data_IF_785959238419
#
_entry.id   IF_785959238419
#
_cell.length_a   1.000
_cell.length_b   1.000
_cell.length_c   1.000
_cell.angle_alpha   90.00
_cell.angle_beta   90.00
_cell.angle_gamma   90.00
#
_symmetry.space_group_name_H-M   'P 1'
#
loop_
_entity.id
_entity.type
_entity.pdbx_description
1 polymer ?
#
# COMPACT_ATOMS: atom_id res chain seq x y z
N UNK A 1 -1.57 11.00 -2.11
CA UNK A 1 -0.98 12.82 -1.61
C UNK A 1 -0.54 13.59 -2.78
N UNK A 2 -0.82 14.79 -2.90
CA UNK A 2 -0.28 16.23 -3.92
C UNK A 2 1.36 15.73 -3.74
N UNK A 3 2.28 16.03 -4.57
CA UNK A 3 3.84 15.82 -4.98
C UNK A 3 4.19 16.86 -3.46
N UNK A 4 3.68 18.35 -3.30
CA UNK A 4 3.48 19.41 -2.65
C UNK A 4 3.79 19.26 -1.12
N UNK A 5 2.45 18.56 -1.35
CA UNK A 5 1.97 18.31 0.56
C UNK A 5 3.06 17.19 0.79
N UNK A 6 3.31 16.28 0.46
CA UNK A 6 4.00 15.02 0.98
C UNK A 6 4.99 15.55 1.20
N UNK A 7 6.26 15.90 0.31
CA UNK A 7 7.47 16.33 0.32
C UNK A 7 7.21 17.62 2.19
N UNK A 8 6.48 18.45 2.16
CA UNK A 8 6.11 19.39 3.22
C UNK A 8 6.21 18.70 4.29
N UNK A 9 5.50 17.63 4.53
CA UNK A 9 5.59 16.66 5.45
C UNK A 9 6.51 16.06 5.62
N UNK A 10 7.56 15.48 5.13
CA UNK A 10 8.70 15.13 4.87
C UNK A 10 9.81 15.65 5.68
N UNK A 11 10.11 17.08 4.93
CA UNK A 11 10.74 17.95 5.28
C UNK A 11 10.66 18.00 6.88
N UNK A 12 9.56 18.12 7.13
CA UNK A 12 9.24 18.50 8.94
C UNK A 12 9.53 17.46 9.49
N UNK A 13 9.00 15.93 8.97
CA UNK A 13 9.63 14.37 9.45
C UNK A 13 10.87 14.60 9.74
N UNK A 14 11.53 15.17 9.03
CA UNK A 14 13.54 14.68 8.46
C UNK A 14 13.67 15.76 10.27
N UNK A 15 13.12 16.85 10.76
CA UNK A 15 13.74 17.09 12.42
C UNK A 15 12.96 16.54 13.37
N UNK A 16 11.80 16.11 13.17
CA UNK A 16 11.27 15.40 14.06
C UNK A 16 12.00 13.65 14.11
N UNK A 17 11.60 14.19 15.67
CA UNK A 17 12.28 12.46 16.27
C UNK A 17 11.07 11.04 16.51
N UNK A 18 10.15 11.28 14.87
CA UNK A 18 9.13 10.39 15.27
C UNK A 18 9.59 9.54 14.40
N UNK A 19 8.81 8.19 14.51
CA UNK A 19 9.11 6.85 13.61
C UNK A 19 7.88 6.71 12.82
N UNK A 20 7.97 6.73 11.59
CA UNK A 20 6.58 6.80 11.47
C UNK A 20 6.68 5.33 10.00
N UNK A 21 5.71 5.22 9.76
CA UNK A 21 5.60 3.49 9.14
C UNK A 21 5.50 3.36 7.66
N UNK A 22 4.74 4.78 6.94
CA UNK A 22 4.13 4.77 6.11
C UNK A 22 3.41 6.61 5.51
N UNK A 23 3.11 6.75 4.81
CA UNK A 23 2.94 7.71 3.94
C UNK A 23 2.01 8.75 4.65
N UNK A 24 0.69 7.66 4.95
CA UNK A 24 -0.45 8.65 5.51
C UNK A 24 -0.25 8.99 6.80
N UNK A 25 0.22 8.01 7.72
CA UNK A 25 0.71 8.39 9.14
C UNK A 25 1.62 10.05 9.23
N UNK A 26 2.35 9.65 8.13
CA UNK A 26 3.08 11.29 8.10
C UNK A 26 2.17 12.24 8.04
N UNK A 27 1.18 12.20 6.66
CA UNK A 27 0.24 12.94 6.71
C UNK A 27 -0.76 13.46 7.60
N UNK A 28 -1.44 12.36 8.07
CA UNK A 28 -2.00 12.85 9.25
C UNK A 28 -1.24 13.35 10.42
N UNK A 29 -0.27 12.66 10.66
CA UNK A 29 0.38 13.95 12.32
C UNK A 29 0.78 15.18 11.81
N UNK A 30 0.64 15.65 10.59
CA UNK A 30 0.37 16.74 10.14
C UNK A 30 -0.69 17.88 10.20
N UNK A 31 -1.87 17.37 10.31
CA UNK A 31 -2.63 17.17 10.96
C UNK A 31 -3.97 17.98 8.61
N UNK A 32 -3.24 16.72 8.25
CA UNK A 32 -3.78 17.05 6.62
C UNK A 32 -4.63 15.49 6.67
N UNK A 33 -6.06 15.64 6.28
CA UNK A 33 -7.05 14.31 6.27
C UNK A 33 -6.59 13.37 5.12
N UNK A 34 -6.74 12.32 5.28
CA UNK A 34 -6.89 11.06 5.01
C UNK A 34 -7.51 10.27 5.18
N UNK A 35 -7.92 9.58 3.84
CA UNK A 35 -8.97 9.10 3.32
C UNK A 35 -8.66 7.42 3.04
N UNK A 36 -9.71 6.07 3.30
CA UNK A 36 -9.18 5.01 2.80
C UNK A 36 -9.97 5.21 1.89
N UNK A 37 -9.66 3.74 0.98
CA UNK A 37 -10.40 3.31 -0.03
C UNK A 37 -10.56 1.98 0.42
N UNK A 38 -11.36 1.02 -0.29
CA UNK A 38 -11.41 -0.13 0.46
C UNK A 38 -10.66 -0.94 -1.32
N UNK A 39 -10.29 -2.12 -0.38
CA UNK A 39 -8.91 -2.75 -1.47
C UNK A 39 -9.69 -4.03 -1.29
N UNK A 40 -9.37 -5.22 -2.72
CA UNK A 40 -10.02 -6.48 -2.38
C UNK A 40 -9.09 -7.56 -1.76
N UNK A 41 -8.07 -6.75 -1.06
CA UNK A 41 -7.27 -7.63 0.19
C UNK A 41 -6.11 -8.51 -0.55
N UNK A 42 -5.58 -8.45 -1.85
CA UNK A 42 -5.18 -9.41 -2.47
C UNK A 42 -3.91 -8.59 -2.81
N UNK A 43 -3.22 -7.45 -2.15
CA UNK A 43 -2.62 -6.46 -2.55
C UNK A 43 -1.62 -6.72 -0.94
N UNK A 44 -0.91 -7.63 -1.11
CA UNK A 44 -0.17 -8.03 0.44
C UNK A 44 1.23 -7.72 -0.05
N UNK A 45 1.83 -7.23 1.06
CA UNK A 45 3.00 -6.88 1.09
C UNK A 45 3.81 -8.14 1.60
N UNK A 46 4.57 -8.58 0.73
CA UNK A 46 5.91 -9.87 0.90
C UNK A 46 6.94 -9.33 2.17
N UNK A 47 6.77 -10.15 3.06
CA UNK A 47 7.74 -9.81 4.23
C UNK A 47 8.14 -10.97 4.97
N UNK A 48 7.81 -11.85 4.31
CA UNK A 48 8.06 -13.20 4.87
C UNK A 48 8.54 -14.59 3.62
N UNK A 49 9.04 -15.63 4.25
CA UNK A 49 8.99 -16.56 3.55
C UNK A 49 7.71 -17.01 2.91
N UNK A 50 7.11 -17.15 3.96
CA UNK A 50 5.69 -18.20 3.55
C UNK A 50 4.65 -17.26 2.96
N UNK A 51 4.55 -15.56 2.89
CA UNK A 51 4.10 -14.66 1.88
C UNK A 51 4.17 -15.31 0.40
N UNK A 52 5.53 -15.54 -0.03
CA UNK A 52 6.03 -15.92 -1.40
C UNK A 52 5.53 -16.79 -1.68
N UNK A 53 5.48 -18.32 -0.92
CA UNK A 53 4.24 -19.24 -1.31
C UNK A 53 2.60 -19.14 -1.92
N UNK A 54 2.17 -18.01 -0.58
CA UNK A 54 1.14 -17.85 -0.83
C UNK A 54 0.91 -16.75 -2.19
N UNK A 55 1.77 -16.08 -2.79
CA UNK A 55 1.47 -15.10 -3.64
C UNK A 55 1.60 -16.17 -4.92
N UNK A 56 2.64 -17.15 -5.09
CA UNK A 56 2.83 -17.85 -5.96
C UNK A 56 1.38 -18.73 -6.30
N UNK A 57 0.76 -19.40 -5.13
CA UNK A 57 -1.00 -20.01 -5.41
C UNK A 57 -1.82 -18.53 -5.47
N UNK A 58 -1.91 -17.66 -5.57
CA UNK A 58 -2.47 -16.14 -5.94
C UNK A 58 -2.42 -15.65 -7.54
N UNK A 59 -1.34 -15.82 -7.71
CA UNK A 59 -1.01 -15.78 -9.38
C UNK A 59 -1.32 -16.69 -9.92
N UNK A 60 -0.94 -17.79 -9.72
CA UNK A 60 -2.35 -19.17 -10.62
C UNK A 60 -3.60 -19.35 -10.59
N UNK A 61 -4.39 -18.59 -9.20
CA UNK A 61 -5.19 -18.43 -9.25
C UNK A 61 -5.74 -17.06 -10.13
N UNK A 62 -5.03 -16.14 -10.12
CA UNK A 62 -5.46 -14.89 -11.17
C UNK A 62 -5.37 -15.08 -12.90
N UNK A 63 -4.52 -15.14 -12.92
CA UNK A 63 -4.14 -16.40 -14.56
C UNK A 63 -5.66 -17.52 -15.06
N UNK A 64 -6.21 -18.37 -14.04
CA UNK A 64 -7.14 -18.83 -14.33
C UNK A 64 -8.62 -17.85 -14.44
N UNK A 65 -8.93 -17.20 -13.38
CA UNK A 65 -9.77 -15.96 -13.13
C UNK A 65 -9.48 -15.19 -14.72
N UNK A 66 -8.71 -15.12 -15.13
CA UNK A 66 -8.74 -13.59 -16.42
C UNK A 66 -8.68 -14.82 -17.53
N UNK A 67 -8.47 -15.76 -17.15
CA UNK A 67 -8.38 -17.06 -18.59
C UNK A 67 -9.65 -17.03 -18.71
N UNK A 68 -10.90 -17.33 -18.07
CA UNK A 68 -12.22 -17.85 -17.62
C UNK A 68 -13.37 -16.39 -18.05
N UNK A 69 -12.82 -15.31 -17.94
CA UNK A 69 -13.50 -13.79 -18.23
C UNK A 69 -13.42 -13.55 -19.84
N UNK A 70 -12.14 -14.11 -19.71
CA UNK A 70 -11.88 -13.40 -21.55
C UNK A 70 -12.86 -14.80 -22.68
N UNK A 71 -13.35 -15.53 -21.96
CA UNK A 71 -14.09 -16.69 -22.91
C UNK A 71 -14.98 -16.33 -22.67
N UNK A 72 -15.83 -15.79 -22.23
CA UNK A 72 -17.38 -14.88 -21.71
C UNK A 72 -17.84 -13.65 -22.83
#
# INVERSE_FOLDING_TARGET
FTYQLIRSCYDRASTDRVAFTDDASVVEFYGHPVYTVSDSGVNIKLTTAIDLAIMEVMFTLFDEVDSNENTR
#
